data_IF_254241944860
#
_entry.id   IF_254241944860
#
_cell.length_a   1.000
_cell.length_b   1.000
_cell.length_c   1.000
_cell.angle_alpha   90.00
_cell.angle_beta   90.00
_cell.angle_gamma   90.00
#
_symmetry.space_group_name_H-M   'P 1'
#
loop_
_entity.id
_entity.type
_entity.pdbx_description
1 polymer ?
#
# COMPACT_ATOMS: atom_id res chain seq x y z
N UNK A 1 -21.52 -80.48 20.11
CA UNK A 1 -20.28 -79.77 19.60
C UNK A 1 -20.43 -78.41 18.83
N UNK A 2 -19.93 -77.07 18.86
CA UNK A 2 -20.15 -75.99 18.86
C UNK A 2 -20.65 -75.27 17.47
N UNK A 3 -21.74 -74.16 18.00
CA UNK A 3 -22.12 -73.30 16.75
C UNK A 3 -21.16 -72.38 16.68
N UNK A 4 -20.92 -71.85 15.47
CA UNK A 4 -20.08 -70.57 14.98
C UNK A 4 -21.36 -69.52 15.35
N UNK A 5 -20.44 -68.58 15.55
CA UNK A 5 -21.59 -67.63 16.02
C UNK A 5 -21.50 -66.80 15.02
N UNK A 6 -22.76 -65.65 14.42
CA UNK A 6 -22.68 -64.63 13.46
C UNK A 6 -21.66 -63.14 14.27
N UNK A 7 -20.62 -62.88 13.78
CA UNK A 7 -20.24 -61.86 13.72
C UNK A 7 -20.71 -60.43 13.53
N UNK A 8 -21.78 -59.87 14.28
CA UNK A 8 -22.41 -58.43 13.59
C UNK A 8 -21.20 -57.47 13.68
N UNK A 9 -20.69 -56.75 13.17
CA UNK A 9 -19.80 -55.64 13.05
C UNK A 9 -20.43 -54.60 12.98
N UNK A 10 -20.96 -54.12 14.27
CA UNK A 10 -21.70 -52.25 14.19
C UNK A 10 -20.91 -51.58 13.97
N UNK A 11 -20.33 -51.34 12.97
CA UNK A 11 -19.54 -49.91 12.50
C UNK A 11 -20.35 -48.67 13.42
N UNK A 12 -20.13 -48.40 14.33
CA UNK A 12 -20.26 -47.17 15.07
C UNK A 12 -19.95 -45.83 14.30
N UNK A 13 -20.55 -45.36 13.31
CA UNK A 13 -20.04 -43.95 12.52
C UNK A 13 -20.12 -43.17 13.19
N UNK A 14 -19.42 -42.62 14.42
CA UNK A 14 -19.19 -41.44 14.96
C UNK A 14 -18.79 -40.09 13.93
N UNK A 15 -19.94 -39.05 13.89
CA UNK A 15 -19.65 -37.80 12.96
C UNK A 15 -18.14 -37.83 14.01
N UNK A 16 -17.44 -37.48 13.23
CA UNK A 16 -15.89 -36.64 13.00
C UNK A 16 -16.86 -35.04 12.91
N UNK A 17 -17.19 -34.62 13.66
CA UNK A 17 -16.74 -33.20 14.33
C UNK A 17 -15.77 -32.45 12.95
N UNK A 18 -15.32 -32.17 12.13
CA UNK A 18 -14.22 -31.36 11.51
C UNK A 18 -14.58 -30.43 12.24
N UNK A 19 -13.78 -29.58 13.35
CA UNK A 19 -13.70 -28.48 13.89
C UNK A 19 -12.58 -27.96 12.55
N UNK A 20 -12.97 -27.47 11.57
CA UNK A 20 -12.19 -26.34 10.50
C UNK A 20 -11.79 -25.27 11.89
N UNK A 21 -10.79 -25.75 12.07
CA UNK A 21 -10.10 -24.36 12.68
C UNK A 21 -10.28 -22.77 12.12
N UNK A 22 -10.80 -22.12 11.99
CA UNK A 22 -11.14 -20.99 11.67
C UNK A 22 -9.96 -20.01 11.60
N UNK A 23 -8.82 -20.49 10.76
CA UNK A 23 -7.77 -19.48 10.67
C UNK A 23 -8.42 -17.91 10.86
N UNK A 24 -8.50 -17.47 11.94
CA UNK A 24 -8.36 -15.93 12.24
C UNK A 24 -6.93 -15.41 11.20
N UNK A 25 -7.59 -14.48 10.77
CA UNK A 25 -6.77 -13.79 9.55
C UNK A 25 -5.52 -12.98 10.95
N UNK A 26 -4.40 -12.66 10.69
CA UNK A 26 -3.14 -12.68 11.21
C UNK A 26 -3.67 -10.60 11.52
N UNK A 27 -4.41 -10.21 10.58
CA UNK A 27 -4.57 -8.57 10.80
C UNK A 27 -6.04 -8.68 10.63
N UNK A 28 -6.73 -8.00 11.26
CA UNK A 28 -8.29 -7.20 10.47
C UNK A 28 -8.71 -6.73 9.37
N UNK A 29 -7.32 -5.66 9.13
CA UNK A 29 -7.72 -5.22 8.17
C UNK A 29 -5.96 -4.78 7.94
N UNK A 30 -6.16 -4.31 6.48
CA UNK A 30 -5.25 -3.43 5.74
C UNK A 30 -5.14 -2.03 5.48
N UNK A 31 -3.88 -1.14 5.64
CA UNK A 31 -4.14 -0.13 4.73
C UNK A 31 -2.77 0.14 4.12
N UNK A 32 -3.28 1.03 3.25
CA UNK A 32 -2.28 1.96 2.52
C UNK A 32 -1.86 2.78 2.11
N UNK A 33 -0.79 3.10 2.32
CA UNK A 33 0.02 4.92 2.09
C UNK A 33 0.83 4.84 1.09
N UNK A 34 0.76 5.49 0.53
CA UNK A 34 1.90 5.76 -0.81
C UNK A 34 1.67 6.45 -1.93
N UNK A 35 2.21 5.60 -2.91
CA UNK A 35 2.34 6.46 -4.20
C UNK A 35 2.10 5.39 -5.22
N UNK A 36 2.25 5.32 -6.60
CA UNK A 36 1.93 5.05 -7.65
C UNK A 36 1.60 3.02 -7.90
N UNK A 37 3.30 2.95 -6.66
CA UNK A 37 3.49 1.67 -6.95
C UNK A 37 2.33 0.82 -5.87
N UNK A 38 1.42 1.41 -5.20
CA UNK A 38 -0.05 1.00 -4.42
C UNK A 38 -1.05 1.57 -5.03
N UNK A 39 -1.28 2.71 -5.68
CA UNK A 39 -2.40 3.11 -5.90
C UNK A 39 -3.29 2.32 -7.10
N UNK A 40 -4.38 2.32 -6.22
CA UNK A 40 -5.47 1.05 -6.93
C UNK A 40 -6.32 2.06 -8.03
N UNK A 41 -6.47 3.25 -7.91
CA UNK A 41 -7.40 4.32 -8.52
C UNK A 41 -7.54 5.53 -8.06
N UNK A 42 -6.82 5.45 -6.89
CA UNK A 42 -7.36 7.10 -6.17
C UNK A 42 -7.56 8.17 -6.88
N UNK A 43 -6.40 8.41 -8.09
CA UNK A 43 -6.44 9.51 -8.79
C UNK A 43 -7.23 9.19 -9.76
N UNK A 44 -8.00 8.63 -10.07
CA UNK A 44 -9.36 8.68 -11.08
C UNK A 44 -10.04 9.53 -10.87
N UNK A 45 -10.16 9.78 -9.17
CA UNK A 45 -11.37 10.71 -9.37
C UNK A 45 -10.77 12.12 -8.73
N UNK A 46 -9.26 12.55 -9.03
CA UNK A 46 -8.91 13.67 -8.42
C UNK A 46 -8.29 14.52 -10.42
N UNK A 47 -8.65 16.09 -10.32
CA UNK A 47 -7.98 16.09 -11.72
C UNK A 47 -6.28 16.26 -11.66
N UNK A 48 -5.95 15.36 -12.16
CA UNK A 48 -4.30 15.23 -12.53
C UNK A 48 -4.02 14.71 -13.53
N UNK A 49 -2.72 14.78 -14.04
CA UNK A 49 -2.07 13.79 -15.06
C UNK A 49 -1.55 12.22 -14.72
N UNK A 50 -1.29 12.10 -13.08
CA UNK A 50 -0.61 10.77 -12.87
C UNK A 50 -1.79 10.16 -12.74
N UNK A 51 -2.09 9.90 -13.93
CA UNK A 51 -3.58 8.51 -14.47
C UNK A 51 -3.09 7.50 -15.43
N UNK A 52 -3.46 6.25 -14.65
CA UNK A 52 -3.41 4.84 -15.04
C UNK A 52 -4.90 4.10 -15.61
N UNK A 53 -5.94 5.15 -16.36
CA UNK A 53 -7.14 4.52 -16.01
C UNK A 53 -7.37 4.07 -17.82
N UNK A 54 -6.37 4.62 -18.59
CA UNK A 54 -5.97 4.07 -19.75
C UNK A 54 -4.80 2.66 -20.69
N UNK A 55 -5.29 2.85 -21.71
CA UNK A 55 -3.88 1.53 -22.26
C UNK A 55 -2.67 2.27 -22.17
N UNK A 56 -1.57 1.15 -21.84
CA UNK A 56 -1.27 -0.40 -21.70
C UNK A 56 -1.93 -0.70 -20.35
N UNK A 57 -2.05 0.10 -19.57
CA UNK A 57 -2.36 -0.57 -18.04
C UNK A 57 -3.98 -1.39 -17.95
N UNK A 58 -3.83 -2.34 -17.30
CA UNK A 58 -4.88 -3.04 -16.62
C UNK A 58 -4.86 -4.51 -17.89
N UNK A 59 -3.68 -4.22 -18.83
CA UNK A 59 -4.05 -5.79 -19.92
C UNK A 59 -4.62 -6.67 -19.29
N UNK A 60 -3.45 -7.57 -18.12
CA UNK A 60 -3.91 -8.51 -18.10
C UNK A 60 -4.33 -8.71 -16.46
N UNK A 61 -5.14 -7.04 -15.37
CA UNK A 61 -5.71 -7.63 -14.83
C UNK A 61 -7.54 -7.90 -15.20
N UNK A 62 -8.10 -8.14 -14.33
CA UNK A 62 -9.38 -9.01 -14.00
C UNK A 62 -10.48 -8.17 -15.42
N UNK A 63 -10.91 -8.72 -16.09
CA UNK A 63 -11.67 -7.79 -17.20
C UNK A 63 -10.86 -7.33 -18.11
N UNK A 64 -9.45 -6.75 -18.33
CA UNK A 64 -8.78 -6.55 -18.92
C UNK A 64 -8.60 -4.98 -19.21
N UNK A 65 -8.86 -4.07 -18.18
CA UNK A 65 -9.67 -2.91 -18.34
C UNK A 65 -8.72 -2.38 -17.16
N UNK A 66 -7.94 -0.96 -17.81
CA UNK A 66 -7.64 0.18 -17.00
C UNK A 66 -8.52 0.39 -15.84
N UNK A 67 -7.76 0.21 -14.60
CA UNK A 67 -8.48 0.42 -13.30
C UNK A 67 -7.60 1.61 -12.45
N UNK A 68 -6.70 2.22 -13.33
CA UNK A 68 -5.67 3.62 -12.44
C UNK A 68 -4.89 2.64 -11.69
N UNK A 69 -4.25 1.28 -11.66
CA UNK A 69 -3.13 0.74 -11.39
C UNK A 69 -2.00 0.86 -12.02
N UNK A 70 -0.73 1.48 -11.65
CA UNK A 70 0.36 1.82 -12.52
C UNK A 70 0.74 0.13 -12.79
N UNK A 71 0.48 -0.46 -13.47
CA UNK A 71 0.44 -2.05 -14.02
C UNK A 71 0.05 -2.38 -15.01
N UNK A 72 0.56 -3.35 -15.93
CA UNK A 72 -0.66 -3.97 -16.21
C UNK A 72 -1.92 -4.79 -15.47
N UNK A 73 -1.23 -5.45 -14.42
CA UNK A 73 -2.17 -6.25 -13.23
C UNK A 73 -2.42 -6.03 -11.83
N UNK A 74 -2.35 -6.77 -11.31
CA UNK A 74 -2.29 -6.52 -9.56
C UNK A 74 -1.14 -5.76 -9.52
N UNK A 75 -1.56 -4.76 -8.01
CA UNK A 75 0.01 -4.42 -7.21
C UNK A 75 0.06 -5.00 -6.11
N UNK A 76 0.89 -5.17 -5.23
CA UNK A 76 1.30 -5.05 -3.99
C UNK A 76 0.47 -5.08 -2.92
N UNK A 77 -0.68 -4.28 -2.83
CA UNK A 77 -2.00 -4.47 -2.00
C UNK A 77 -3.01 -5.22 -2.56
N UNK A 78 -3.50 -5.94 -3.80
CA UNK A 78 -4.12 -7.34 -4.25
C UNK A 78 -3.46 -8.18 -4.31
N UNK A 79 -1.95 -8.58 -3.87
CA UNK A 79 -1.74 -9.39 -3.60
C UNK A 79 -1.64 -10.22 -2.13
N UNK A 80 -1.51 -8.83 -1.65
CA UNK A 80 -1.10 -8.47 -0.05
C UNK A 80 -2.68 -8.86 0.92
N UNK A 81 -3.25 -8.57 -0.05
CA UNK A 81 -5.05 -8.42 0.62
C UNK A 81 -5.33 -10.27 0.21
N UNK A 82 -5.12 -10.88 -0.68
CA UNK A 82 -5.05 -12.19 -0.84
C UNK A 82 -4.11 -13.38 -0.06
N UNK A 83 -3.38 -12.88 0.20
CA UNK A 83 -2.64 -13.30 1.14
C UNK A 83 -2.68 -13.67 2.70
N UNK A 84 -3.72 -12.26 2.91
CA UNK A 84 -4.15 -12.27 4.27
C UNK A 84 -5.38 -13.14 4.30
N UNK A 85 -5.81 -13.04 3.24
CA UNK A 85 -7.37 -13.79 3.16
C UNK A 85 -8.66 -12.43 3.31
N UNK A 86 -7.78 -11.05 3.18
CA UNK A 86 -9.21 -10.48 3.84
C UNK A 86 -9.86 -9.91 2.32
N UNK A 87 -9.04 -9.73 1.46
CA UNK A 87 -10.77 -9.67 -0.46
C UNK A 87 -9.44 -9.72 -1.23
N UNK A 88 -10.14 -10.03 -2.31
CA UNK A 88 -9.16 -10.26 -3.88
C UNK A 88 -8.87 -8.80 -4.12
N UNK A 89 -9.07 -7.85 -4.27
CA UNK A 89 -8.42 -7.04 -4.52
C UNK A 89 -8.30 -5.84 -3.27
N UNK A 90 -7.86 -4.36 -3.30
CA UNK A 90 -7.57 -3.76 -2.79
C UNK A 90 -8.61 -2.44 -3.25
N UNK A 91 -9.72 -2.18 -2.63
CA UNK A 91 -10.33 -0.59 -3.54
C UNK A 91 -9.66 0.73 -2.93
N UNK A 92 -9.43 1.48 -3.89
CA UNK A 92 -9.07 2.94 -3.71
C UNK A 92 -10.70 3.91 -2.74
N UNK A 93 -9.57 4.37 -1.36
CA UNK A 93 -10.92 5.02 -0.36
C UNK A 93 -11.88 5.96 -1.39
N UNK A 94 -11.44 6.49 -2.30
CA UNK A 94 -12.23 7.82 -3.50
C UNK A 94 -13.22 6.98 -4.19
N UNK A 95 -13.61 5.64 -3.97
CA UNK A 95 -14.45 4.94 -5.00
C UNK A 95 -15.87 4.89 -3.78
N UNK A 96 -16.82 5.86 -4.96
CA UNK A 96 -17.93 5.85 -4.22
C UNK A 96 -18.59 4.72 -3.69
N UNK A 97 -18.39 3.29 -4.63
CA UNK A 97 -19.25 2.21 -4.13
C UNK A 97 -18.47 1.50 -3.27
N UNK A 98 -17.59 1.78 -2.37
CA UNK A 98 -17.11 1.21 -1.46
C UNK A 98 -18.20 0.47 -0.35
N UNK A 99 -17.82 -1.02 -0.04
CA UNK A 99 -19.07 -1.30 0.81
C UNK A 99 -18.52 -1.31 1.86
N UNK A 100 -19.39 -1.68 3.22
CA UNK A 100 -19.10 -1.87 4.35
C UNK A 100 -18.30 -2.97 5.12
N UNK A 101 -18.46 -4.12 4.23
CA UNK A 101 -16.89 -4.91 4.29
C UNK A 101 -15.97 -4.26 4.02
N UNK A 102 -15.97 -3.93 3.06
CA UNK A 102 -14.77 -3.09 2.56
C UNK A 102 -13.98 -1.72 3.29
N UNK A 103 -14.60 -1.33 3.80
CA UNK A 103 -14.35 -0.63 4.95
C UNK A 103 -13.77 -1.10 6.35
N UNK A 104 -14.55 -2.32 6.92
CA UNK A 104 -14.14 -2.97 8.23
C UNK A 104 -12.90 -3.56 7.59
N UNK A 105 -12.62 -4.20 6.45
CA UNK A 105 -10.99 -5.12 6.11
C UNK A 105 -10.36 -4.12 5.54
N UNK A 106 -10.43 -3.12 5.48
CA UNK A 106 -9.39 -2.02 5.26
C UNK A 106 -9.43 -1.27 3.78
N UNK A 107 -8.79 -0.31 3.04
CA UNK A 107 -8.99 0.14 1.89
C UNK A 107 -7.44 1.09 1.76
N UNK A 108 -7.79 1.58 0.68
CA UNK A 108 -5.94 1.89 -0.15
C UNK A 108 -5.80 4.26 0.17
N UNK A 109 -5.45 4.38 0.21
CA UNK A 109 -5.07 5.83 0.50
C UNK A 109 -4.27 6.49 -0.95
N UNK A 110 -3.24 5.34 -0.97
CA UNK A 110 -2.20 5.69 -1.75
C UNK A 110 -2.65 6.62 -3.02
N UNK A 111 -1.51 7.43 -3.85
CA UNK A 111 -1.77 8.50 -4.59
C UNK A 111 -0.82 8.41 -5.60
N UNK A 112 -0.93 7.96 -6.68
CA UNK A 112 0.22 8.05 -7.66
C UNK A 112 0.96 9.30 -7.67
N UNK A 113 2.05 9.93 -7.91
CA UNK A 113 2.69 10.73 -7.85
C UNK A 113 2.85 11.55 -6.64
N UNK A 114 2.60 10.56 -5.50
CA UNK A 114 2.68 11.23 -3.66
C UNK A 114 4.32 11.04 -3.83
N UNK A 115 4.15 12.32 -2.30
CA UNK A 115 5.41 11.97 -1.94
C UNK A 115 5.18 12.19 -0.09
N UNK A 116 6.41 12.29 1.05
CA UNK A 116 6.30 12.85 2.28
C UNK A 116 6.44 14.04 2.39
N UNK A 117 6.98 14.90 0.53
CA UNK A 117 6.94 16.24 1.19
C UNK A 117 5.65 16.76 0.05
N UNK A 118 5.09 17.35 0.65
CA UNK A 118 3.95 18.16 0.21
C UNK A 118 4.15 18.63 -0.94
N UNK A 119 5.00 19.33 -1.72
CA UNK A 119 5.56 19.83 -3.02
C UNK A 119 5.90 19.06 -4.04
N UNK A 120 6.34 17.61 -3.95
CA UNK A 120 6.54 16.64 -4.56
C UNK A 120 4.41 17.01 -5.31
N UNK A 121 4.05 16.76 -4.36
CA UNK A 121 2.06 16.28 -5.13
C UNK A 121 2.10 16.96 -5.07
N UNK A 122 2.02 18.65 -5.16
CA UNK A 122 1.90 19.91 -5.92
C UNK A 122 2.09 19.93 -7.38
N UNK A 123 2.82 19.11 -7.88
CA UNK A 123 3.10 19.74 -9.45
C UNK A 123 2.29 19.10 -10.01
N UNK A 124 2.01 17.67 -9.73
CA UNK A 124 0.79 17.03 -9.78
C UNK A 124 -0.62 16.78 -9.82
N UNK A 125 -0.86 17.92 -9.31
CA UNK A 125 -2.18 17.55 -8.22
C UNK A 125 -2.55 16.21 -7.92
N UNK A 126 -1.65 15.82 -6.98
CA UNK A 126 -1.91 14.71 -6.10
C UNK A 126 -1.83 14.37 -4.84
N UNK A 127 -2.43 13.77 -4.77
CA UNK A 127 -2.76 13.64 -2.51
C UNK A 127 -1.17 13.27 -2.05
N UNK A 128 -0.46 14.51 -1.49
CA UNK A 128 0.61 14.01 -0.65
C UNK A 128 0.17 13.28 0.65
N UNK A 129 0.97 12.72 1.26
CA UNK A 129 1.20 11.88 2.57
C UNK A 129 0.01 12.33 3.49
N UNK A 130 0.58 13.66 3.51
CA UNK A 130 -0.58 14.64 4.81
C UNK A 130 -1.94 14.72 4.48
N UNK A 131 -2.28 14.71 3.20
CA UNK A 131 -3.48 14.31 3.05
C UNK A 131 -4.22 13.23 2.96
N UNK A 132 -3.15 12.32 2.76
CA UNK A 132 -3.93 10.47 2.71
C UNK A 132 -4.00 10.18 4.39
N UNK A 133 -3.46 10.78 5.06
CA UNK A 133 -3.39 10.40 6.45
C UNK A 133 -4.92 11.44 6.80
N UNK A 134 -5.02 12.14 6.38
CA UNK A 134 -6.46 12.95 6.58
C UNK A 134 -7.84 12.02 6.02
N UNK A 135 -7.42 11.33 4.94
CA UNK A 135 -8.60 10.31 4.22
C UNK A 135 -8.86 9.00 5.49
N UNK A 136 -7.51 8.80 6.21
CA UNK A 136 -7.78 7.90 7.20
C UNK A 136 -8.73 8.67 8.49
N UNK A 137 -8.28 10.05 8.67
CA UNK A 137 -9.33 10.20 9.74
C UNK A 137 -10.72 10.13 9.03
N UNK A 138 -11.21 10.48 8.06
CA UNK A 138 -12.58 10.82 7.67
C UNK A 138 -12.79 9.14 7.82
N UNK A 139 -12.22 8.13 7.33
CA UNK A 139 -12.62 6.92 7.41
C UNK A 139 -12.57 6.56 8.15
N UNK A 140 -11.93 6.87 9.53
CA UNK A 140 -11.95 6.12 10.92
C UNK A 140 -13.80 7.00 11.64
N UNK A 141 -14.34 7.94 11.12
CA UNK A 141 -15.60 8.38 11.19
C UNK A 141 -16.02 7.51 10.52
N UNK A 142 -16.17 6.86 9.32
CA UNK A 142 -16.89 5.83 8.70
C UNK A 142 -17.14 4.63 9.32
N UNK A 143 -15.83 3.99 9.47
CA UNK A 143 -15.57 2.07 10.24
C UNK A 143 -16.25 2.94 11.99
N UNK A 144 -16.61 3.96 12.61
CA UNK A 144 -17.03 3.96 13.53
C UNK A 144 -18.63 4.25 14.10
N UNK A 145 -18.82 4.67 12.96
CA UNK A 145 -20.50 4.47 12.46
C UNK A 145 -20.69 3.43 11.81
N UNK A 146 -20.16 2.36 11.03
CA UNK A 146 -20.57 0.90 10.91
C UNK A 146 -20.21 -0.05 11.93
N UNK A 147 -19.12 0.13 12.81
CA UNK A 147 -19.16 -0.80 13.59
C UNK A 147 -18.86 -0.37 15.09
N UNK A 148 -19.25 0.80 15.53
CA UNK A 148 -19.10 1.43 16.68
C UNK A 148 -17.47 1.52 17.30
N UNK A 149 -17.49 2.66 18.22
CA UNK A 149 -15.98 3.14 18.94
C UNK A 149 -15.32 2.09 19.03
N UNK A 150 -15.47 1.24 19.72
CA UNK A 150 -15.02 0.25 20.48
C UNK A 150 -14.72 -1.10 19.82
N UNK A 151 -14.86 -1.52 18.36
CA UNK A 151 -15.28 -2.25 17.91
C UNK A 151 -13.91 -1.52 16.47
N UNK A 152 -14.51 -0.41 16.17
CA UNK A 152 -13.82 0.10 15.09
C UNK A 152 -12.17 1.18 16.00
N UNK A 153 -11.79 1.04 16.79
CA UNK A 153 -10.47 0.81 17.67
C UNK A 153 -9.77 -0.69 18.05
N UNK A 154 -10.72 -1.12 18.02
CA UNK A 154 -9.50 -2.75 17.99
C UNK A 154 -9.57 -3.35 16.69
N UNK A 155 -10.07 -3.17 15.38
CA UNK A 155 -10.12 -3.34 14.14
C UNK A 155 -8.96 -2.19 13.70
N UNK A 156 -8.51 -1.37 14.05
CA UNK A 156 -7.15 -0.51 13.78
C UNK A 156 -6.15 -0.54 14.20
N UNK A 157 -6.29 -1.43 15.70
CA UNK A 157 -5.07 -1.75 16.67
C UNK A 157 -4.60 -2.56 16.01
N UNK A 158 -5.37 -3.89 15.73
CA UNK A 158 -4.85 -5.28 15.03
C UNK A 158 -5.05 -4.91 13.07
N UNK A 159 -4.60 -3.68 12.54
CA UNK A 159 -4.47 -3.91 11.15
C UNK A 159 -3.18 -3.60 11.39
N UNK A 160 -3.02 -3.74 9.65
CA UNK A 160 -1.41 -3.71 9.11
C UNK A 160 -1.63 -2.35 8.12
N UNK A 161 -0.80 -1.22 8.70
CA UNK A 161 -0.80 -0.26 7.92
C UNK A 161 0.98 -0.07 7.04
N UNK A 162 0.60 -0.40 5.42
CA UNK A 162 1.84 -0.57 4.79
C UNK A 162 2.01 1.10 3.87
N UNK A 163 3.27 1.25 4.38
CA UNK A 163 3.64 2.50 3.92
C UNK A 163 4.94 2.44 2.58
N UNK A 164 4.71 3.16 1.63
CA UNK A 164 5.76 2.98 0.53
C UNK A 164 5.83 4.39 -0.18
N UNK A 165 6.58 4.96 -0.06
CA UNK A 165 6.68 6.73 -0.81
C UNK A 165 8.26 7.25 -0.51
N UNK A 166 8.09 8.15 -1.42
CA UNK A 166 9.59 8.78 -1.51
C UNK A 166 10.27 8.89 -2.57
N UNK A 167 10.37 7.98 -3.82
CA UNK A 167 10.57 7.99 -5.12
C UNK A 167 10.62 9.30 -5.91
N UNK A 168 9.47 9.78 -5.60
CA UNK A 168 9.02 10.90 -6.08
C UNK A 168 9.67 12.05 -5.39
N UNK A 169 10.01 12.11 -4.18
CA UNK A 169 10.61 13.46 -3.66
C UNK A 169 11.99 13.24 -3.74
N UNK A 170 12.82 12.12 -4.03
CA UNK A 170 13.93 12.10 -4.68
C UNK A 170 13.96 12.52 -5.76
N UNK A 171 13.03 12.06 -7.04
CA UNK A 171 13.07 12.64 -7.93
C UNK A 171 12.75 13.52 -8.48
N UNK A 172 12.02 14.45 -7.79
CA UNK A 172 11.98 15.77 -7.23
C UNK A 172 12.97 17.22 -6.93
N UNK A 173 13.98 16.29 -6.04
CA UNK A 173 14.73 16.93 -5.18
C UNK A 173 16.33 16.96 -6.38
N UNK A 174 16.65 15.91 -7.19
CA UNK A 174 17.37 16.09 -8.37
C UNK A 174 17.34 17.04 -9.31
N UNK A 175 15.84 17.16 -9.55
CA UNK A 175 15.10 17.85 -10.61
C UNK A 175 14.61 19.41 -10.09
N UNK A 176 14.91 20.30 -8.75
CA UNK A 176 14.47 20.97 -8.34
C UNK A 176 15.96 22.07 -8.19
N UNK A 177 15.80 23.40 -7.57
CA UNK A 177 16.54 24.16 -7.06
C UNK A 177 17.03 23.20 -5.21
N UNK A 178 15.99 22.59 -4.98
CA UNK A 178 16.70 22.25 -3.92
C UNK A 178 17.88 21.41 -3.54
N UNK A 179 18.43 20.83 -5.02
CA UNK A 179 19.56 20.19 -4.74
C UNK A 179 21.08 21.13 -4.98
N UNK A 180 20.66 22.82 -5.07
CA UNK A 180 21.58 23.41 -5.02
C UNK A 180 21.60 24.07 -3.65
N UNK A 181 20.63 24.08 -2.91
CA UNK A 181 20.71 24.93 -1.50
C UNK A 181 20.64 23.50 -0.55
N UNK A 182 20.76 22.36 -0.57
CA UNK A 182 21.02 21.26 -0.11
C UNK A 182 21.15 19.88 -0.26
N UNK A 183 22.75 19.50 0.11
CA UNK A 183 22.87 18.38 -0.24
C UNK A 183 21.83 16.98 0.51
N UNK A 184 22.28 15.90 -0.12
CA UNK A 184 21.36 14.30 -0.27
C UNK A 184 21.05 14.34 0.98
N UNK A 185 22.43 14.26 1.57
CA UNK A 185 22.25 14.34 3.34
C UNK A 185 21.27 14.55 3.93
N UNK A 186 21.53 16.00 3.99
CA UNK A 186 20.43 16.79 4.80
C UNK A 186 19.10 16.88 3.97
N UNK A 187 18.83 16.49 3.01
CA UNK A 187 17.27 15.74 1.93
C UNK A 187 16.92 15.10 2.72
N UNK A 188 17.83 13.92 3.01
CA UNK A 188 17.62 12.23 3.46
C UNK A 188 17.00 12.63 4.96
N UNK A 189 17.63 13.23 5.99
CA UNK A 189 17.21 13.51 7.23
C UNK A 189 16.19 14.26 7.16
N UNK A 190 16.05 15.44 5.98
CA UNK A 190 14.54 16.15 5.95
C UNK A 190 13.07 15.61 5.69
N UNK A 191 13.45 14.34 4.70
CA UNK A 191 12.80 13.21 4.31
C UNK A 191 12.19 12.23 5.41
N UNK A 192 13.51 12.13 6.14
CA UNK A 192 13.30 11.08 7.13
C UNK A 192 12.19 11.65 8.38
N UNK A 193 12.43 12.89 9.09
CA UNK A 193 12.02 13.66 9.58
C UNK A 193 10.44 13.54 9.30
N UNK A 194 10.04 13.88 7.89
CA UNK A 194 8.34 13.85 7.29
C UNK A 194 8.12 12.22 7.70
N UNK A 195 8.77 11.39 7.55
CA UNK A 195 7.93 9.55 7.69
C UNK A 195 7.76 9.79 8.87
N UNK A 196 9.05 10.04 9.97
CA UNK A 196 8.68 9.73 11.39
C UNK A 196 7.14 10.54 11.87
N UNK A 197 7.21 11.76 11.16
CA UNK A 197 6.32 12.60 11.88
C UNK A 197 4.62 12.20 11.00
N UNK A 198 4.41 11.15 10.31
CA UNK A 198 3.34 10.84 9.45
C UNK A 198 3.24 9.18 10.21
N UNK A 199 4.06 8.72 10.22
CA UNK A 199 4.01 7.15 11.52
C UNK A 199 3.65 7.29 12.66
N UNK A 200 4.14 9.02 13.28
CA UNK A 200 3.63 9.21 14.85
C UNK A 200 1.84 9.67 14.54
N UNK A 201 1.69 10.21 13.72
CA UNK A 201 0.45 10.37 13.73
C UNK A 201 -0.89 9.64 13.24
N UNK A 202 -0.65 8.42 12.73
CA UNK A 202 -1.01 6.73 12.46
C UNK A 202 -1.06 6.13 13.82
N UNK A 203 -0.04 6.13 14.84
CA UNK A 203 -0.04 5.68 15.81
C UNK A 203 -1.06 6.47 16.25
N UNK A 204 -1.03 7.25 16.44
CA UNK A 204 -1.74 8.28 17.57
C UNK A 204 -3.36 8.04 16.69
N UNK A 205 -3.43 7.83 16.02
CA UNK A 205 -4.79 7.65 15.45
C UNK A 205 -5.00 6.19 15.72
N UNK A 206 -4.30 5.34 16.30
CA UNK A 206 -4.74 3.76 16.84
C UNK A 206 -3.90 3.01 16.16
N UNK A 207 -3.46 2.92 14.74
CA UNK A 207 -2.38 2.25 14.60
C UNK A 207 -1.45 1.56 15.23
N UNK A 208 -1.21 0.11 14.86
CA UNK A 208 0.15 -0.69 15.94
C UNK A 208 0.89 -1.30 15.25
N UNK A 209 0.69 -1.72 14.33
CA UNK A 209 1.26 -2.54 13.21
C UNK A 209 1.86 -1.62 11.76
N UNK A 210 3.18 -1.96 11.83
CA UNK A 210 3.81 -1.16 10.10
C UNK A 210 4.51 -1.98 9.40
N UNK A 211 4.12 -1.79 8.31
CA UNK A 211 5.54 -2.41 7.21
C UNK A 211 5.61 -0.71 6.37
N UNK A 212 7.47 -0.70 6.62
CA UNK A 212 7.33 0.82 5.79
C UNK A 212 8.64 0.44 5.04
N UNK A 213 8.29 0.04 3.68
CA UNK A 213 9.05 0.40 2.64
C UNK A 213 10.06 1.01 2.67
N UNK A 214 11.37 0.47 2.15
CA UNK A 214 12.52 1.36 2.24
C UNK A 214 12.55 2.07 0.47
N UNK A 215 13.39 2.78 -0.09
CA UNK A 215 13.68 3.23 -1.44
C UNK A 215 14.46 2.07 -1.69
N UNK A 216 13.53 1.79 -3.65
CA UNK A 216 14.26 1.50 -4.24
C UNK A 216 15.16 1.62 -4.77
N UNK A 217 16.05 1.41 -5.98
CA UNK A 217 16.92 2.03 -6.52
C UNK A 217 16.37 2.58 -7.77
N UNK A 218 15.98 3.37 -7.56
CA UNK A 218 15.15 4.15 -8.45
C UNK A 218 15.62 5.14 -9.49
N UNK A 219 16.99 5.33 -9.78
CA UNK A 219 18.05 5.85 -10.82
C UNK A 219 17.51 4.66 -12.27
N UNK A 220 17.33 3.62 -12.09
CA UNK A 220 16.86 2.75 -12.67
C UNK A 220 15.26 2.74 -13.79
N UNK A 221 14.48 3.42 -13.10
CA UNK A 221 13.13 4.03 -13.85
C UNK A 221 13.54 4.64 -14.97
N UNK A 222 12.04 4.06 -15.76
CA UNK A 222 12.54 5.13 -17.21
C UNK A 222 12.45 6.55 -17.21
N UNK A 223 11.55 6.95 -16.47
CA UNK A 223 11.93 8.61 -16.04
C UNK A 223 13.25 8.74 -15.61
N UNK A 224 14.16 8.77 -14.98
CA UNK A 224 15.23 8.75 -14.85
C UNK A 224 16.12 8.56 -15.71
N UNK A 225 16.17 7.64 -16.12
CA UNK A 225 17.02 7.17 -17.23
C UNK A 225 16.93 8.42 -18.84
N UNK A 226 15.60 8.35 -19.20
CA UNK A 226 15.04 9.43 -19.98
C UNK A 226 15.60 10.74 -19.75
N UNK A 227 15.03 11.23 -18.37
CA UNK A 227 15.79 12.80 -18.24
C UNK A 227 17.68 12.41 -18.20
N UNK A 228 18.19 11.49 -17.60
CA UNK A 228 19.54 11.83 -17.68
C UNK A 228 20.01 12.25 -19.29
N UNK A 229 19.88 11.54 -20.27
CA UNK A 229 19.84 11.78 -20.98
C UNK A 229 21.05 11.26 -22.25
N UNK A 230 20.98 10.00 -21.34
CA UNK A 230 22.27 9.33 -21.94
C UNK A 230 22.10 8.28 -22.74
N UNK A 231 22.71 8.17 -24.39
CA UNK A 231 22.63 7.64 -25.33
C UNK A 231 23.13 6.03 -24.41
N UNK A 232 23.59 5.79 -23.94
CA UNK A 232 23.52 4.69 -23.06
C UNK A 232 22.14 3.85 -22.42
N UNK A 233 21.37 5.11 -22.63
CA UNK A 233 20.07 4.25 -21.41
C UNK A 233 20.55 3.80 -20.23
N UNK A 234 21.50 3.94 -19.49
CA UNK A 234 22.00 3.29 -18.14
C UNK A 234 21.26 4.32 -17.08
N UNK A 235 21.52 3.41 -15.89
CA UNK A 235 21.04 3.51 -14.88
C UNK A 235 21.64 4.82 -14.19
N UNK A 236 20.92 5.40 -13.37
CA UNK A 236 21.82 6.74 -12.38
C UNK A 236 21.97 6.04 -11.43
N UNK A 237 23.48 5.72 -11.07
CA UNK A 237 23.85 5.20 -10.04
C UNK A 237 24.23 5.77 -8.89
N UNK A 238 24.59 7.42 -8.73
CA UNK A 238 24.31 8.28 -8.19
C UNK A 238 22.74 8.06 -7.16
N UNK A 239 22.13 8.32 -8.33
CA UNK A 239 20.45 7.55 -7.18
C UNK A 239 20.36 6.49 -6.65
N UNK A 240 20.73 5.43 -7.40
CA UNK A 240 20.91 4.16 -6.96
C UNK A 240 21.61 4.37 -5.63
N UNK A 241 22.80 4.30 -5.44
CA UNK A 241 23.82 4.58 -4.10
C UNK A 241 22.80 5.31 -3.20
N UNK A 242 22.58 6.87 -3.46
CA UNK A 242 21.64 7.35 -2.91
C UNK A 242 20.32 6.85 -1.92
N UNK A 243 19.65 6.05 -2.69
CA UNK A 243 18.40 4.90 -2.23
C UNK A 243 18.60 3.94 -0.76
N UNK A 244 19.87 3.72 -1.17
CA UNK A 244 20.26 2.42 -0.35
C UNK A 244 20.99 2.93 1.16
N UNK A 245 21.62 4.17 1.34
CA UNK A 245 21.71 5.05 2.63
C UNK A 245 22.97 4.08 3.19
N UNK A 246 23.88 3.77 2.17
CA UNK A 246 25.48 3.86 2.13
C UNK A 246 25.80 5.09 2.02
N UNK A 247 25.87 5.59 3.15
CA UNK A 247 27.03 6.79 3.61
C UNK A 247 28.13 5.64 3.81
N UNK A 248 29.28 5.55 3.40
CA UNK A 248 30.43 4.93 3.29
C UNK A 248 31.29 5.85 4.39
N UNK A 249 30.75 5.32 5.98
CA UNK A 249 31.88 5.59 6.70
C UNK A 249 33.06 4.59 6.44
N UNK A 250 34.14 4.81 6.47
CA UNK A 250 35.34 3.59 6.17
C UNK A 250 35.49 3.14 7.35
#
# INVERSE_FOLDING_TARGET
MAHPALLLVLLLSSPAISSSKRIQPKFSAIFYFGDSVLDTGNNNRLPTVALANHVPYGRDFPGKKPTGRFSNGRLVPDLLNQRLQLKEFSPPYLDSRLSNNDIMTGVNFASAGSGFDDQTSQLANTLPMSKQVNLFKDYLLRLRNIVGDKDASRIIANSLIFISSGTNDFSHYYRSSKKKKMDIGEYQDTVLQMVQARVKELYDLGGRQFSLAGLPPFGCTPIQITLRRDPDRACVDEQNWDAQGSHGDP
#
